data_IF_663666335662
#
_entry.id   IF_663666335662
#
_cell.length_a   1.000
_cell.length_b   1.000
_cell.length_c   1.000
_cell.angle_alpha   90.00
_cell.angle_beta   90.00
_cell.angle_gamma   90.00
#
_symmetry.space_group_name_H-M   'P 1'
#
loop_
_entity.id
_entity.type
_entity.pdbx_description
1 polymer ?
#
# COMPACT_ATOMS: atom_id res chain seq x y z
N UNK A 1 2.47 -28.06 -1.10
CA UNK A 1 1.57 -27.11 -0.92
C UNK A 1 2.20 -26.00 -0.58
N UNK A 2 2.45 -25.26 -1.76
CA UNK A 2 3.31 -24.25 -2.04
C UNK A 2 3.08 -23.19 -1.34
N UNK A 3 4.19 -22.78 0.09
CA UNK A 3 4.64 -21.23 0.57
C UNK A 3 3.78 -19.99 -0.56
N UNK A 4 3.14 -19.52 -0.07
CA UNK A 4 2.79 -18.59 -1.21
C UNK A 4 3.19 -17.19 -0.75
N UNK A 5 5.30 -17.39 -0.82
CA UNK A 5 5.98 -16.37 -0.94
C UNK A 5 6.12 -15.42 -0.11
N UNK A 6 6.98 -14.89 0.93
CA UNK A 6 7.44 -13.42 1.52
C UNK A 6 8.18 -12.34 1.37
N UNK A 7 8.79 -13.14 -0.08
CA UNK A 7 10.43 -12.23 -0.56
C UNK A 7 9.93 -11.00 -2.18
N UNK A 8 9.08 -11.03 -2.34
CA UNK A 8 8.61 -10.28 -2.66
C UNK A 8 7.76 -8.97 -2.70
N UNK A 9 8.14 -7.53 -2.87
CA UNK A 9 7.64 -6.37 -2.67
C UNK A 9 6.46 -6.14 -3.78
N UNK A 10 6.07 -6.78 -4.68
CA UNK A 10 5.39 -7.08 -5.70
C UNK A 10 4.10 -8.13 -5.69
N UNK A 11 3.27 -8.24 -6.06
CA UNK A 11 2.03 -9.22 -6.38
C UNK A 11 1.40 -8.99 -7.10
N UNK A 12 1.62 -9.86 -8.06
CA UNK A 12 0.53 -10.13 -8.96
C UNK A 12 -0.73 -10.72 -8.83
N UNK A 13 -1.87 -9.94 -8.21
CA UNK A 13 -3.21 -10.90 -7.47
C UNK A 13 -3.72 -11.91 -8.31
N UNK A 14 -3.67 -11.54 -9.58
CA UNK A 14 -3.94 -13.24 -10.67
C UNK A 14 -3.69 -14.36 -10.68
N UNK A 15 -1.98 -14.44 -9.90
CA UNK A 15 -0.80 -15.46 -10.07
C UNK A 15 -1.54 -16.00 -8.13
N UNK A 16 -1.71 -15.15 -7.77
CA UNK A 16 -2.18 -15.68 -6.30
C UNK A 16 -3.30 -16.80 -6.19
N UNK A 17 -3.37 -17.78 -5.99
CA UNK A 17 -4.51 -18.87 -6.39
C UNK A 17 -5.17 -18.78 -5.16
N UNK A 18 -4.63 -18.15 -4.12
CA UNK A 18 -5.43 -18.28 -2.36
C UNK A 18 -5.46 -16.34 -1.73
N UNK A 19 -6.74 -16.57 -1.22
CA UNK A 19 -6.97 -15.50 -0.78
C UNK A 19 -6.94 -15.46 0.73
N UNK A 20 -6.56 -16.70 1.26
CA UNK A 20 -6.55 -16.72 2.50
C UNK A 20 -5.22 -17.35 2.72
N UNK A 21 -4.31 -17.48 2.01
CA UNK A 21 -2.99 -17.44 2.08
C UNK A 21 -2.21 -15.92 2.07
N UNK A 22 -2.79 -15.10 1.46
CA UNK A 22 -2.26 -13.90 1.03
C UNK A 22 -2.89 -13.17 2.54
N UNK A 23 -4.12 -13.41 2.95
CA UNK A 23 -4.72 -12.63 4.07
C UNK A 23 -3.66 -13.14 5.66
N UNK A 24 -3.18 -14.64 5.70
CA UNK A 24 -2.32 -15.06 6.45
C UNK A 24 -1.03 -14.50 6.40
N UNK A 25 -0.50 -14.65 4.97
CA UNK A 25 0.90 -13.62 5.20
C UNK A 25 1.12 -12.89 5.73
N UNK A 26 -0.24 -11.68 5.05
CA UNK A 26 0.08 -10.39 6.05
C UNK A 26 -0.03 -10.32 7.02
N UNK A 27 -1.07 -11.62 7.98
CA UNK A 27 -1.19 -11.24 9.00
C UNK A 27 0.14 -11.33 10.20
N UNK A 28 0.51 -12.89 9.31
CA UNK A 28 1.97 -12.96 10.14
C UNK A 28 3.09 -12.28 10.06
N UNK A 29 3.24 -11.27 8.82
CA UNK A 29 3.92 -10.28 8.56
C UNK A 29 3.79 -9.22 10.08
N UNK A 30 2.19 -8.55 10.26
CA UNK A 30 1.54 -7.98 11.43
C UNK A 30 2.38 -8.14 12.84
N UNK A 31 1.80 -9.04 12.94
CA UNK A 31 2.04 -10.48 14.53
C UNK A 31 3.65 -10.01 14.56
N UNK A 32 4.73 -10.50 13.67
CA UNK A 32 6.39 -10.45 13.89
C UNK A 32 6.57 -8.50 14.32
N UNK A 33 5.63 -7.54 13.83
CA UNK A 33 5.63 -6.36 14.06
C UNK A 33 5.08 -5.62 15.80
N UNK A 34 4.53 -6.68 16.23
CA UNK A 34 4.25 -6.47 17.72
C UNK A 34 5.74 -6.86 18.78
N UNK A 35 6.74 -7.01 18.14
CA UNK A 35 8.10 -7.23 18.52
C UNK A 35 8.47 -5.62 18.73
N UNK A 36 8.85 -5.32 20.16
CA UNK A 36 9.13 -3.80 20.40
C UNK A 36 10.61 -3.17 19.87
N UNK A 37 11.38 -4.60 19.08
CA UNK A 37 12.85 -4.00 18.28
C UNK A 37 12.65 -3.58 17.02
N UNK A 38 11.55 -4.12 16.37
CA UNK A 38 10.88 -3.65 14.98
C UNK A 38 10.06 -2.40 15.03
N UNK A 39 11.14 -1.11 14.15
CA UNK A 39 10.37 -0.02 13.81
C UNK A 39 9.72 0.02 12.55
N UNK A 40 8.26 0.79 12.16
CA UNK A 40 7.98 0.78 10.97
C UNK A 40 7.00 -0.16 10.84
N UNK A 41 6.34 0.05 9.78
CA UNK A 41 4.95 -0.63 9.13
C UNK A 41 6.11 -1.37 8.29
N UNK A 42 5.26 -2.47 7.56
CA UNK A 42 5.66 -3.09 6.19
C UNK A 42 4.86 -2.84 5.79
N UNK A 43 5.32 -3.03 3.84
CA UNK A 43 4.36 -2.59 2.92
C UNK A 43 4.62 -3.62 1.77
N UNK A 44 3.49 -3.81 0.76
CA UNK A 44 3.46 -4.56 -0.35
C UNK A 44 2.45 -3.56 -1.71
N UNK A 45 2.74 -4.14 -3.14
CA UNK A 45 2.34 -3.61 -3.85
C UNK A 45 1.43 -4.89 -4.02
N UNK A 46 0.16 -4.53 -4.71
CA UNK A 46 -0.75 -5.73 -5.70
C UNK A 46 -1.48 -4.87 -6.80
N UNK A 47 -1.04 -5.80 -7.74
CA UNK A 47 -1.66 -5.55 -9.02
C UNK A 47 -1.73 -6.58 -9.64
N UNK A 48 -3.15 -6.12 -11.02
CA UNK A 48 -3.65 -7.26 -11.24
C UNK A 48 -3.18 -7.15 -12.75
N UNK A 49 -2.33 -8.07 -13.36
CA UNK A 49 -1.09 -8.22 -14.67
C UNK A 49 -0.05 -7.73 -14.23
N UNK A 50 1.17 -8.22 -14.98
CA UNK A 50 2.27 -7.77 -15.51
C UNK A 50 3.19 -6.07 -15.71
N UNK A 51 1.62 -5.87 -16.27
CA UNK A 51 1.41 -4.33 -17.05
C UNK A 51 0.39 -3.82 -16.46
N UNK A 52 0.15 -4.15 -15.33
CA UNK A 52 -0.77 -3.19 -14.53
C UNK A 52 0.05 -1.99 -13.74
N UNK A 53 -1.56 -0.64 -14.21
CA UNK A 53 -0.89 0.67 -13.98
C UNK A 53 -1.49 0.84 -12.91
N UNK A 54 -2.14 0.61 -12.72
CA UNK A 54 -3.18 0.86 -11.57
C UNK A 54 -2.98 -0.32 -10.27
N UNK A 55 -2.89 0.36 -9.03
CA UNK A 55 -2.69 -0.96 -8.21
C UNK A 55 -2.85 -0.32 -6.80
N UNK A 56 -3.27 -1.78 -5.82
CA UNK A 56 -3.24 -1.11 -4.19
C UNK A 56 -2.06 -1.48 -3.48
N UNK A 57 -1.27 -0.26 -3.05
CA UNK A 57 -0.17 -0.37 -1.96
C UNK A 57 -0.84 -0.62 -0.58
N UNK A 58 -0.22 -1.93 0.17
CA UNK A 58 -1.23 -2.08 1.34
C UNK A 58 0.15 -2.46 2.25
N UNK A 59 0.16 -2.15 3.32
CA UNK A 59 0.73 -1.73 4.59
C UNK A 59 0.05 -2.32 5.79
N UNK A 60 0.95 -3.05 6.88
CA UNK A 60 0.54 -3.69 8.22
C UNK A 60 1.18 -3.25 9.36
N UNK A 61 1.17 -2.56 10.32
CA UNK A 61 1.97 -1.63 11.28
C UNK A 61 1.12 -2.25 12.65
N UNK A 62 1.61 -3.38 13.34
CA UNK A 62 0.28 -3.66 14.41
C UNK A 62 -1.62 -3.56 14.63
N UNK A 63 -1.98 -2.72 15.34
CA UNK A 63 -3.35 -2.13 15.06
C UNK A 63 -3.11 -1.16 13.71
N UNK A 64 -2.75 -0.92 13.11
CA UNK A 64 -3.18 -0.07 12.05
C UNK A 64 -2.67 -0.68 10.84
N UNK A 65 -3.02 -0.34 9.47
CA UNK A 65 -2.05 -0.59 8.11
C UNK A 65 -2.26 0.92 7.52
N UNK A 66 -1.69 0.92 5.80
CA UNK A 66 -1.74 1.66 5.10
C UNK A 66 -2.31 1.03 4.47
N UNK A 67 -3.41 2.32 3.40
CA UNK A 67 -3.93 2.23 2.03
C UNK A 67 -3.33 3.16 1.06
N UNK A 68 -3.42 2.83 -0.36
CA UNK A 68 -3.06 3.52 -0.86
C UNK A 68 -3.46 2.91 -2.23
N UNK A 69 -4.21 3.58 -3.16
CA UNK A 69 -4.31 2.73 -4.88
C UNK A 69 -3.81 3.84 -5.69
N UNK A 70 -2.80 3.64 -6.64
CA UNK A 70 -2.64 4.30 -7.11
C UNK A 70 -2.68 3.66 -8.55
N UNK A 71 -2.93 4.84 -9.50
CA UNK A 71 -3.26 5.35 -11.03
C UNK A 71 -2.21 5.53 -12.09
N UNK A 72 -1.73 5.37 -13.27
CA UNK A 72 -0.55 6.31 -13.76
C UNK A 72 -0.32 7.40 -13.59
N UNK A 73 -1.45 8.37 -13.17
CA UNK A 73 -1.74 9.87 -13.09
C UNK A 73 -1.52 10.21 -11.83
N UNK A 74 -2.17 9.61 -10.45
CA UNK A 74 -2.71 9.82 -9.05
C UNK A 74 -2.67 8.81 -8.30
N UNK A 75 -2.39 9.43 -7.15
CA UNK A 75 -2.48 8.60 -6.10
C UNK A 75 -3.61 8.86 -4.97
N UNK A 76 -4.34 7.72 -4.09
CA UNK A 76 -5.51 7.80 -3.63
C UNK A 76 -5.42 7.70 -2.11
N UNK A 77 -5.81 8.12 -1.07
CA UNK A 77 -5.83 7.60 0.00
C UNK A 77 -7.19 7.49 0.56
N UNK A 78 -7.74 6.45 1.79
CA UNK A 78 -8.78 6.48 2.68
C UNK A 78 -9.54 7.94 2.92
N UNK A 79 -10.73 8.24 3.12
CA UNK A 79 -10.87 9.65 3.51
C UNK A 79 -10.83 9.43 4.70
N UNK A 80 -11.27 8.42 5.91
CA UNK A 80 -11.24 7.94 7.01
C UNK A 80 -9.42 7.64 7.51
N UNK A 81 -8.74 7.86 6.57
CA UNK A 81 -7.33 8.09 7.06
C UNK A 81 -7.25 8.86 8.56
N UNK A 82 -6.44 7.85 9.40
CA UNK A 82 -6.29 8.71 10.91
C UNK A 82 -4.65 9.03 10.95
N UNK A 83 -3.75 8.65 9.96
CA UNK A 83 -2.23 9.89 10.49
C UNK A 83 -2.61 11.04 9.60
N UNK A 84 -1.85 12.26 10.00
CA UNK A 84 -1.98 13.12 9.87
C UNK A 84 -0.09 13.43 9.37
N UNK A 85 1.12 12.72 9.45
CA UNK A 85 1.81 13.02 9.11
C UNK A 85 2.38 11.98 8.28
N UNK A 86 3.48 11.79 7.74
CA UNK A 86 4.17 10.29 7.37
C UNK A 86 4.45 9.15 8.09
N UNK A 87 4.00 8.40 7.90
CA UNK A 87 4.01 7.24 8.76
C UNK A 87 4.89 6.20 7.87
N UNK A 88 5.67 5.64 9.12
CA UNK A 88 7.56 4.91 8.57
C UNK A 88 7.11 3.55 8.07
N UNK A 89 7.41 3.47 7.04
CA UNK A 89 7.26 1.73 6.40
C UNK A 89 8.29 1.44 5.93
N UNK A 90 8.19 0.30 5.79
CA UNK A 90 9.59 0.04 4.31
C UNK A 90 9.09 -0.99 4.03
N UNK A 91 9.84 -1.62 2.79
CA UNK A 91 9.10 -2.82 2.27
C UNK A 91 10.14 -3.82 2.53
N UNK A 92 9.50 -5.34 2.26
CA UNK A 92 10.40 -6.55 2.67
C UNK A 92 11.49 -6.66 2.72
N UNK A 93 12.24 -5.71 2.35
CA UNK A 93 13.82 -5.47 1.74
C UNK A 93 14.70 -4.63 2.75
N UNK A 94 13.16 -4.00 3.61
CA UNK A 94 13.84 -2.74 4.38
C UNK A 94 13.98 -1.41 4.15
N UNK A 95 13.98 -1.25 2.71
CA UNK A 95 13.81 -0.01 2.25
C UNK A 95 12.84 1.09 2.47
N UNK A 96 13.13 2.21 3.06
CA UNK A 96 12.38 3.23 3.43
C UNK A 96 11.11 3.54 2.60
N UNK A 97 10.19 3.85 2.63
CA UNK A 97 9.24 4.01 2.17
C UNK A 97 7.36 4.38 2.63
N UNK A 98 8.01 5.94 3.30
CA UNK A 98 7.14 6.37 4.16
C UNK A 98 6.00 6.65 3.21
N UNK A 99 4.73 6.18 4.29
CA UNK A 99 3.42 6.22 3.36
C UNK A 99 2.91 7.86 3.84
N UNK A 100 2.05 8.56 3.01
CA UNK A 100 1.06 9.73 3.18
C UNK A 100 -0.12 9.85 4.07
N UNK A 101 0.11 11.60 4.64
CA UNK A 101 -0.78 11.55 5.42
C UNK A 101 -2.08 10.79 4.70
N UNK A 102 -3.22 10.10 5.73
CA UNK A 102 -4.21 9.86 5.75
C UNK A 102 -4.31 8.20 5.02
N UNK A 103 -3.03 7.71 4.60
CA UNK A 103 -3.23 6.45 4.15
C UNK A 103 -3.43 5.47 5.55
N UNK A 104 -3.30 5.19 7.05
CA UNK A 104 -3.28 4.79 7.93
C UNK A 104 -4.86 4.19 8.16
N UNK A 105 -5.30 3.30 8.49
CA UNK A 105 -6.56 2.68 9.06
C UNK A 105 -6.78 1.59 9.66
N UNK A 106 -7.62 1.72 10.50
CA UNK A 106 -7.46 0.06 11.09
C UNK A 106 -7.14 -1.35 10.96
N UNK A 107 -6.19 -1.86 10.83
CA UNK A 107 -5.79 -3.25 10.37
C UNK A 107 -6.99 -3.93 9.65
N UNK A 108 -7.90 -4.32 10.56
CA UNK A 108 -9.32 -4.58 9.70
C UNK A 108 -9.75 -4.50 8.44
N UNK A 109 -9.48 -2.90 7.97
CA UNK A 109 -10.14 -2.93 7.07
C UNK A 109 -9.15 -3.01 5.64
N UNK A 110 -7.89 -3.09 6.68
CA UNK A 110 -6.70 -3.21 5.10
C UNK A 110 -7.17 -4.63 4.89
N UNK A 111 -7.45 -5.82 5.80
CA UNK A 111 -7.77 -7.02 5.52
C UNK A 111 -9.10 -6.77 4.22
N UNK A 112 -9.87 -6.37 4.98
CA UNK A 112 -11.38 -6.43 4.37
C UNK A 112 -11.14 -5.44 2.65
N UNK A 113 -10.28 -4.84 3.07
CA UNK A 113 -10.12 -3.58 1.78
C UNK A 113 -8.93 -4.56 0.95
N UNK A 114 -8.38 -5.61 1.02
CA UNK A 114 -7.19 -6.60 0.24
C UNK A 114 -8.56 -7.87 -0.14
N UNK A 115 -9.05 -8.63 0.38
CA UNK A 115 -10.23 -9.21 0.14
C UNK A 115 -11.08 -8.67 -0.99
N UNK A 116 -11.60 -7.58 -1.04
CA UNK A 116 -12.45 -7.24 -1.94
C UNK A 116 -11.39 -6.75 -2.94
N UNK A 117 -10.23 -6.47 -3.15
CA UNK A 117 -9.44 -6.05 -4.18
C UNK A 117 -8.92 -7.13 -4.98
N UNK A 118 -8.84 -8.69 -4.28
CA UNK A 118 -8.23 -9.64 -4.63
C UNK A 118 -9.66 -10.19 -5.19
N UNK A 119 -11.22 -9.96 -5.24
CA UNK A 119 -12.45 -10.38 -5.51
C UNK A 119 -12.66 -9.86 -6.31
N UNK A 120 -12.34 -8.39 -6.88
CA UNK A 120 -13.04 -7.46 -7.96
C UNK A 120 -12.07 -6.92 -8.63
N UNK A 121 -10.70 -7.07 -8.70
CA UNK A 121 -9.67 -6.66 -9.21
C UNK A 121 -9.61 -4.91 -9.99
N UNK A 122 -10.58 -4.29 -8.95
CA UNK A 122 -10.30 -2.59 -8.83
C UNK A 122 -10.46 -2.48 -7.53
N UNK A 123 -10.37 -1.08 -8.03
CA UNK A 123 -10.27 0.25 -6.86
C UNK A 123 -11.83 -0.36 -5.84
N UNK A 124 -11.11 -0.69 -4.61
CA UNK A 124 -12.32 -1.19 -3.58
C UNK A 124 -13.08 -0.05 -3.03
N UNK A 125 -14.09 -0.43 -2.98
CA UNK A 125 -15.42 0.26 -2.31
C UNK A 125 -15.59 0.27 -0.82
N UNK A 126 -14.94 -0.88 -0.18
CA UNK A 126 -14.55 -0.67 1.06
C UNK A 126 -14.43 0.34 1.92
N UNK A 127 -13.74 1.58 0.99
CA UNK A 127 -13.39 2.55 1.72
C UNK A 127 -13.65 3.37 0.38
N UNK A 128 -14.16 4.95 1.37
CA UNK A 128 -14.17 5.89 -0.01
C UNK A 128 -12.45 6.66 0.05
N UNK A 129 -12.43 6.96 -0.97
CA UNK A 129 -11.07 7.48 -1.61
C UNK A 129 -11.14 8.76 -1.78
N UNK A 130 -10.18 9.35 -1.43
CA UNK A 130 -9.83 10.88 -1.95
C UNK A 130 -8.45 10.90 -2.92
N UNK A 131 -7.88 11.97 -3.43
CA UNK A 131 -6.55 12.09 -3.46
C UNK A 131 -5.76 12.67 -2.40
N UNK A 132 -4.32 11.95 -2.88
CA UNK A 132 -3.80 12.31 -1.66
C UNK A 132 -2.72 13.44 -1.88
N UNK A 133 -3.28 13.91 -0.86
CA UNK A 133 -3.02 15.27 -0.20
C UNK A 133 -1.45 15.72 -0.40
N UNK A 134 -1.28 16.39 -1.77
CA UNK A 134 0.12 16.43 -2.18
C UNK A 134 0.47 18.02 -0.89
N UNK A 135 2.02 17.54 -0.71
CA UNK A 135 2.52 18.25 0.10
C UNK A 135 2.75 19.93 -0.71
N UNK A 136 2.25 20.41 0.78
CA UNK A 136 2.75 22.51 0.61
C UNK A 136 3.53 22.51 -0.82
N UNK A 137 3.35 22.84 -1.93
CA UNK A 137 4.00 23.59 -2.74
C UNK A 137 5.48 24.39 -1.82
N UNK A 138 6.41 24.26 -2.25
CA UNK A 138 7.48 24.98 -1.78
C UNK A 138 7.38 26.63 -2.82
N UNK A 139 7.45 27.61 -2.09
CA UNK A 139 7.78 28.94 -3.20
C UNK A 139 8.62 28.81 -4.03
N UNK A 140 8.45 28.66 -5.55
CA UNK A 140 9.21 28.57 -6.15
C UNK A 140 9.87 27.77 -7.02
N UNK A 141 8.80 26.31 -6.74
CA UNK A 141 9.15 25.06 -7.94
C UNK A 141 7.93 25.31 -8.83
N UNK A 142 8.64 25.11 -9.81
CA UNK A 142 7.92 25.62 -11.41
C UNK A 142 6.97 24.28 -11.55
N UNK A 143 5.25 24.57 -12.13
CA UNK A 143 4.38 23.45 -12.61
C UNK A 143 4.41 22.65 -13.36
N UNK A 144 5.88 21.60 -13.51
CA UNK A 144 6.04 20.51 -13.40
C UNK A 144 5.87 19.48 -12.61
N UNK A 145 4.63 19.18 -12.82
CA UNK A 145 4.40 17.67 -12.14
C UNK A 145 2.88 17.24 -12.77
N UNK A 146 3.02 17.08 -14.33
CA UNK A 146 2.05 16.55 -15.14
C UNK A 146 2.83 16.23 -16.08
N UNK A 147 3.80 15.14 -16.28
CA UNK A 147 3.58 14.32 -17.41
C UNK A 147 5.21 13.19 -17.10
N UNK A 148 5.11 11.95 -17.53
CA UNK A 148 5.72 11.13 -16.93
C UNK A 148 7.23 10.91 -17.26
N UNK A 149 7.58 9.95 -17.32
CA UNK A 149 9.22 9.22 -16.88
C UNK A 149 10.15 10.36 -16.46
N UNK A 150 10.73 9.65 -15.34
CA UNK A 150 12.40 9.29 -14.73
C UNK A 150 13.03 8.73 -15.56
N UNK A 151 13.58 9.85 -16.22
CA UNK A 151 15.14 9.36 -16.86
C UNK A 151 16.30 9.51 -16.26
N UNK A 152 16.90 8.46 -15.35
CA UNK A 152 18.16 8.93 -14.94
C UNK A 152 19.70 8.53 -16.06
N UNK A 153 20.54 9.96 -15.14
CA UNK A 153 21.84 10.19 -15.84
C UNK A 153 22.78 9.02 -15.65
#
# INVERSE_FOLDING_TARGET
>A
MDDVLPEAVEYDITQVADLDALLRTLRAENEKLEDPDMTGGRFWRLNVGPDATEGLRVGVRGAVGSLVWSTPRESFVPTVGMNEDLASYRDIKGYEAPRPPRSEVPINLVYATVAEYYASHRQPVTVQWMAEPSPPRLPGEPDSYMDGAWIPE
#
